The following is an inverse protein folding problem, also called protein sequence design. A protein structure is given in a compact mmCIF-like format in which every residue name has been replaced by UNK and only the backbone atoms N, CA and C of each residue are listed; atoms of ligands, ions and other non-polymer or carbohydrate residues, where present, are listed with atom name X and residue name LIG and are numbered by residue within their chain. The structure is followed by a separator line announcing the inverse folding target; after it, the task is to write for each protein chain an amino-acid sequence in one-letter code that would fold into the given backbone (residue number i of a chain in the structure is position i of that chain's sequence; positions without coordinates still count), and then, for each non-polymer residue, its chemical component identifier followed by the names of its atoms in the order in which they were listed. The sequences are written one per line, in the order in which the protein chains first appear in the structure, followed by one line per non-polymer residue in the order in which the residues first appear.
data_IF_744089753173
#
_entry.id   IF_744089753173
#
_cell.length_a   1.000
_cell.length_b   1.000
_cell.length_c   1.000
_cell.angle_alpha   90.00
_cell.angle_beta   90.00
_cell.angle_gamma   90.00
#
_symmetry.space_group_name_H-M   'P 1'
#
loop_
_entity.id
_entity.type
_entity.pdbx_description
1 polymer ?
#
# COMPACT_ATOMS: atom_id res chain seq x y z
N UNK A 1 -33.81 -43.28 6.23
CA UNK A 1 -32.09 -42.76 6.78
C UNK A 1 -31.41 -41.42 6.00
N UNK A 2 -31.30 -40.70 6.19
CA UNK A 2 -31.39 -39.71 5.58
C UNK A 2 -30.09 -38.68 5.99
N UNK A 3 -30.02 -38.58 7.23
CA UNK A 3 -29.25 -37.33 8.08
C UNK A 3 -27.79 -37.51 8.91
N UNK A 4 -26.94 -38.42 8.22
CA UNK A 4 -25.62 -39.20 8.47
C UNK A 4 -24.82 -37.91 7.90
N UNK A 5 -24.81 -37.55 6.40
CA UNK A 5 -24.16 -37.17 5.46
C UNK A 5 -23.92 -35.73 6.01
N UNK A 6 -24.95 -34.78 6.27
CA UNK A 6 -24.97 -33.70 6.32
C UNK A 6 -24.13 -33.20 7.75
N UNK A 7 -24.17 -34.15 9.05
CA UNK A 7 -23.78 -34.27 9.52
C UNK A 7 -21.89 -33.99 10.02
N UNK A 8 -21.60 -34.62 8.75
CA UNK A 8 -19.83 -34.83 8.80
C UNK A 8 -19.68 -33.89 7.61
N UNK A 9 -20.34 -33.12 6.84
CA UNK A 9 -20.11 -31.94 5.87
C UNK A 9 -19.61 -30.62 6.56
N UNK A 10 -20.85 -30.54 7.41
CA UNK A 10 -20.99 -29.59 8.08
C UNK A 10 -19.45 -28.72 8.69
N UNK A 11 -18.40 -29.24 9.43
CA UNK A 11 -17.36 -28.76 10.29
C UNK A 11 -16.34 -28.63 9.22
N UNK A 12 -16.14 -29.56 8.67
CA UNK A 12 -14.85 -29.57 7.41
C UNK A 12 -15.02 -28.43 6.85
N UNK A 13 -16.68 -27.87 6.37
CA UNK A 13 -16.60 -26.56 5.54
C UNK A 13 -16.57 -25.55 6.29
N UNK A 14 -16.74 -25.34 7.41
CA UNK A 14 -16.58 -24.49 8.58
C UNK A 14 -15.10 -24.40 8.48
N UNK A 15 -14.13 -25.17 8.63
CA UNK A 15 -12.42 -25.33 9.18
C UNK A 15 -12.19 -24.58 7.52
N UNK A 16 -12.60 -25.28 6.45
CA UNK A 16 -12.30 -24.21 4.85
C UNK A 16 -12.52 -22.94 4.86
N UNK A 17 -13.73 -22.48 5.14
CA UNK A 17 -14.37 -21.17 5.26
C UNK A 17 -12.93 -20.48 6.25
N UNK A 18 -12.70 -21.24 7.52
CA UNK A 18 -12.08 -20.08 8.52
C UNK A 18 -10.62 -20.05 7.76
N UNK A 19 -9.97 -21.26 6.83
CA UNK A 19 -8.51 -20.81 6.40
C UNK A 19 -8.53 -19.87 5.47
N UNK A 20 -9.90 -20.18 4.48
CA UNK A 20 -9.91 -18.85 3.33
C UNK A 20 -9.86 -17.33 3.40
N UNK A 21 -10.57 -17.40 4.90
CA UNK A 21 -10.90 -16.11 5.08
C UNK A 21 -9.44 -15.53 5.55
N UNK A 22 -9.04 -16.27 6.19
CA UNK A 22 -7.19 -15.80 6.71
C UNK A 22 -6.71 -15.30 5.94
N UNK A 23 -6.71 -15.55 4.88
CA UNK A 23 -5.76 -14.42 3.57
C UNK A 23 -6.62 -13.51 3.09
N UNK A 24 -7.85 -12.87 3.54
CA UNK A 24 -8.46 -11.72 2.90
C UNK A 24 -8.32 -10.60 3.02
N UNK A 25 -7.21 -11.04 3.71
CA UNK A 25 -6.23 -9.29 4.22
C UNK A 25 -6.13 -8.29 2.76
N UNK A 26 -6.97 -7.46 2.81
CA UNK A 26 -6.81 -6.62 1.57
C UNK A 26 -5.65 -5.75 2.23
N UNK A 27 -4.38 -5.69 1.64
CA UNK A 27 -3.45 -5.06 1.82
C UNK A 27 -3.87 -3.41 1.62
N UNK A 28 -4.45 -2.28 2.87
CA UNK A 28 -4.98 -1.28 3.18
C UNK A 28 -3.60 -0.30 2.30
N UNK A 29 -3.98 0.04 1.32
CA UNK A 29 -3.25 1.13 0.55
C UNK A 29 -3.37 2.44 0.73
N UNK A 30 -2.57 2.93 2.25
CA UNK A 30 -2.56 4.28 2.39
C UNK A 30 -1.89 5.08 0.93
N UNK A 31 -2.43 5.84 0.05
CA UNK A 31 -2.67 7.08 -0.22
C UNK A 31 -2.12 8.21 0.48
N UNK A 32 -0.94 8.94 0.23
CA UNK A 32 -0.11 10.28 1.36
C UNK A 32 0.26 10.62 -0.24
N UNK A 33 -0.07 12.27 0.23
CA UNK A 33 0.27 13.21 -0.90
C UNK A 33 2.04 13.19 -0.66
N UNK A 34 2.56 13.64 -1.81
CA UNK A 34 3.92 13.42 -1.90
C UNK A 34 4.13 14.93 -2.63
N UNK A 35 5.18 15.45 -2.92
CA UNK A 35 5.40 16.63 -3.33
C UNK A 35 7.09 16.87 -4.56
N UNK A 36 6.83 17.05 -5.37
CA UNK A 36 8.11 17.05 -6.19
C UNK A 36 8.05 18.49 -7.02
N UNK A 37 9.46 18.86 -6.80
CA UNK A 37 9.67 20.23 -8.06
C UNK A 37 9.86 20.01 -9.23
N UNK A 38 9.15 21.27 -9.89
CA UNK A 38 9.05 21.28 -11.67
C UNK A 38 10.95 21.56 -11.93
N UNK A 39 11.26 20.75 -12.60
CA UNK A 39 12.55 21.58 -12.77
C UNK A 39 12.75 22.46 -13.74
N UNK A 40 13.99 23.52 -13.19
CA UNK A 40 14.16 24.90 -14.03
C UNK A 40 13.12 25.76 -13.32
N UNK A 41 12.23 25.64 -12.75
CA UNK A 41 11.22 26.80 -11.82
C UNK A 41 11.32 26.55 -10.36
N UNK A 42 10.86 27.36 -9.29
CA UNK A 42 10.73 27.14 -7.86
C UNK A 42 9.35 26.92 -7.99
N UNK A 43 8.48 26.30 -8.70
CA UNK A 43 7.58 25.70 -8.40
C UNK A 43 7.58 24.45 -8.03
N UNK A 44 6.06 23.45 -6.69
CA UNK A 44 6.07 22.66 -6.77
C UNK A 44 4.92 22.18 -6.68
N UNK A 45 4.28 21.07 -7.36
CA UNK A 45 2.92 19.93 -7.80
C UNK A 45 3.73 19.10 -6.49
N UNK A 46 1.95 18.61 -6.61
CA UNK A 46 1.74 17.17 -5.58
C UNK A 46 1.26 15.97 -6.68
N UNK A 47 1.22 15.14 -5.76
CA UNK A 47 0.88 14.03 -6.35
C UNK A 47 0.26 13.41 -4.93
N UNK A 48 -0.45 11.84 -5.34
CA UNK A 48 -0.62 10.48 -4.52
C UNK A 48 0.64 9.30 -4.36
N UNK A 49 0.87 8.78 -3.71
CA UNK A 49 1.40 8.12 -3.70
C UNK A 49 0.95 6.84 -2.70
N UNK A 50 1.58 5.42 -2.62
CA UNK A 50 1.37 4.92 -1.45
C UNK A 50 2.50 4.89 -0.04
N UNK A 51 2.00 4.24 0.43
CA UNK A 51 2.54 4.14 1.97
C UNK A 51 3.97 3.74 1.67
N UNK A 52 3.99 3.02 0.66
CA UNK A 52 5.79 2.42 0.14
C UNK A 52 7.16 3.34 0.21
N UNK A 53 6.22 4.60 -0.26
CA UNK A 53 7.17 6.11 -0.40
C UNK A 53 7.68 6.63 1.06
N UNK A 54 6.69 6.04 2.05
CA UNK A 54 7.29 6.89 3.67
C UNK A 54 8.15 5.30 4.50
N UNK A 55 7.77 4.40 3.56
CA UNK A 55 8.96 2.66 4.01
C UNK A 55 10.18 3.47 4.76
N UNK A 56 11.16 4.30 3.62
CA UNK A 56 12.44 4.23 3.72
C UNK A 56 13.20 3.61 2.73
N UNK A 57 14.23 3.13 2.87
CA UNK A 57 14.71 2.40 1.84
C UNK A 57 16.12 3.09 1.16
N UNK A 58 17.13 2.04 0.24
CA UNK A 58 17.63 2.74 -0.74
C UNK A 58 17.25 3.03 -2.28
N UNK A 59 15.54 3.24 -2.69
CA UNK A 59 15.66 3.72 -3.47
C UNK A 59 14.26 4.77 -3.75
N UNK A 60 15.18 6.08 -4.15
CA UNK A 60 13.82 7.03 -4.66
C UNK A 60 12.74 7.24 -4.85
N UNK A 61 11.69 7.28 -4.32
CA UNK A 61 10.37 7.90 -4.41
C UNK A 61 10.42 9.10 -5.53
N UNK A 62 9.98 8.61 -7.20
CA UNK A 62 10.03 9.11 -8.18
C UNK A 62 9.32 9.55 -8.70
N UNK A 63 8.18 10.61 -9.41
CA UNK A 63 7.38 10.91 -9.72
C UNK A 63 7.91 11.54 -11.04
N UNK A 64 7.41 11.12 -12.37
CA UNK A 64 8.29 11.55 -14.28
C UNK A 64 9.64 12.28 -13.95
N UNK A 65 9.95 10.92 -13.72
CA UNK A 65 11.83 10.75 -12.65
C UNK A 65 12.32 12.49 -12.17
N UNK A 66 11.02 12.72 -11.02
CA UNK A 66 11.71 13.76 -10.01
C UNK A 66 11.40 13.23 -8.40
N UNK A 67 12.38 13.55 -7.80
CA UNK A 67 12.51 13.01 -6.63
C UNK A 67 11.07 13.95 -5.81
N UNK A 68 10.51 12.62 -4.94
CA UNK A 68 9.23 13.40 -4.33
C UNK A 68 9.69 13.54 -2.91
N UNK A 69 8.88 14.46 -2.19
CA UNK A 69 9.38 15.36 -0.80
C UNK A 69 7.96 15.19 -0.03
N UNK A 70 8.29 14.82 1.25
CA UNK A 70 7.32 15.12 2.04
C UNK A 70 6.36 16.64 2.76
N UNK A 71 7.25 17.28 1.67
CA UNK A 71 6.73 19.02 1.51
C UNK A 71 7.13 19.39 0.27
N UNK A 72 6.60 20.71 0.13
CA UNK A 72 7.10 21.66 -1.06
C UNK A 72 8.51 22.04 -0.58
N UNK A 73 9.29 21.67 -0.16
CA UNK A 73 10.83 22.25 -0.22
C UNK A 73 11.92 21.14 -0.44
N UNK A 74 13.44 21.79 -0.69
CA UNK A 74 14.36 20.67 -0.88
C UNK A 74 15.25 20.15 0.10
N UNK A 75 14.87 20.61 1.69
CA UNK A 75 15.39 20.44 2.81
C UNK A 75 14.17 19.21 3.56
N UNK A 76 12.96 19.71 3.09
CA UNK A 76 12.33 18.47 3.31
C UNK A 76 12.64 17.20 3.46
N UNK A 77 12.00 15.99 3.97
CA UNK A 77 12.52 14.73 4.12
C UNK A 77 11.62 13.96 2.67
N UNK A 78 13.20 13.68 2.13
CA UNK A 78 12.95 12.91 0.52
C UNK A 78 12.15 11.72 1.03
N UNK A 79 11.13 10.80 0.23
CA UNK A 79 10.65 9.80 0.03
C UNK A 79 11.62 9.08 -0.50
N UNK A 80 11.22 8.02 0.26
CA UNK A 80 12.36 6.63 -0.25
C UNK A 80 11.34 5.07 -0.13
N UNK A 81 11.67 4.65 -0.74
CA UNK A 81 10.92 3.23 -1.26
C UNK A 81 12.33 2.08 -0.82
N UNK A 82 12.15 0.85 -0.23
CA UNK A 82 12.77 -0.32 -0.46
C UNK A 82 13.08 -0.88 -1.36
#
# INVERSE_FOLDING_TARGET
MKTKVFKSVMPVFVMLMAVGLAFATERIVVERDAYYNIPGTTNWEHTTVGDECFTGGANACSFLGQQLYAAPDFNSMKLMKP
#
